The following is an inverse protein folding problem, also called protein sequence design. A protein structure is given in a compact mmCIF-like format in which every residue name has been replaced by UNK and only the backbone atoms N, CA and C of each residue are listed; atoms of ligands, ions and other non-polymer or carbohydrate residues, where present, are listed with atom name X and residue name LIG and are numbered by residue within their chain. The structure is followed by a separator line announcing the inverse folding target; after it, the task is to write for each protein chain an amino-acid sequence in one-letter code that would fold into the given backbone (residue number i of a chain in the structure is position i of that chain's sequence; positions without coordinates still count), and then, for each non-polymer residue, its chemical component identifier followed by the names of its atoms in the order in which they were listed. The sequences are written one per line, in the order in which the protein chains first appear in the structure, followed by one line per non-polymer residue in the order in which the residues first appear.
data_IF_359835924404
#
_entry.id   IF_359835924404
#
_cell.length_a   1.000
_cell.length_b   1.000
_cell.length_c   1.000
_cell.angle_alpha   90.00
_cell.angle_beta   90.00
_cell.angle_gamma   90.00
#
_symmetry.space_group_name_H-M   'P 1'
#
loop_
_entity.id
_entity.type
_entity.pdbx_description
1 polymer ?
#
# COMPACT_ATOMS: atom_id res chain seq x y z
N UNK A 1 58.73 -8.72 60.49
CA UNK A 1 58.50 -7.69 61.18
C UNK A 1 59.19 -6.79 60.02
N UNK A 2 58.13 -5.43 59.91
CA UNK A 2 58.35 -4.50 59.17
C UNK A 2 58.93 -4.75 57.43
N UNK A 3 58.52 -4.32 56.20
CA UNK A 3 57.50 -3.48 55.77
C UNK A 3 58.66 -2.35 55.16
N UNK A 4 58.62 -2.35 53.78
CA UNK A 4 58.65 -0.87 52.82
C UNK A 4 58.63 -1.11 51.58
N UNK A 5 57.47 -0.63 50.94
CA UNK A 5 57.41 -0.40 49.28
C UNK A 5 58.77 0.13 48.65
N UNK A 6 58.76 0.04 47.67
CA UNK A 6 58.35 0.84 46.59
C UNK A 6 58.22 0.54 45.08
N UNK A 7 57.26 1.44 44.78
CA UNK A 7 56.61 1.60 43.36
C UNK A 7 57.47 1.79 42.09
N UNK A 8 58.03 0.95 40.84
CA UNK A 8 58.02 1.58 39.71
C UNK A 8 57.09 1.20 38.77
N UNK A 9 56.26 2.32 37.69
CA UNK A 9 55.47 2.43 37.26
C UNK A 9 56.09 1.68 36.03
N UNK A 10 56.02 0.49 35.40
CA UNK A 10 55.72 -0.11 33.91
C UNK A 10 54.52 -0.08 33.07
N UNK A 11 54.73 0.60 32.44
CA UNK A 11 53.99 1.37 31.08
C UNK A 11 53.66 -0.37 30.75
N UNK A 12 52.04 -0.85 30.68
CA UNK A 12 51.24 -1.09 29.64
C UNK A 12 50.84 -0.94 28.91
N UNK A 13 51.64 -0.79 27.18
CA UNK A 13 50.35 -0.23 26.20
C UNK A 13 48.86 -1.68 26.11
N UNK A 14 48.06 -0.75 25.34
CA UNK A 14 47.76 -1.44 24.11
C UNK A 14 46.25 -2.26 25.47
N UNK A 15 44.84 -2.31 24.88
CA UNK A 15 44.38 -2.64 23.23
C UNK A 15 42.80 -1.67 22.81
N UNK A 16 42.58 -1.28 22.22
CA UNK A 16 41.55 -0.73 21.30
C UNK A 16 40.30 -1.17 21.83
N UNK A 17 39.36 -0.47 22.66
CA UNK A 17 38.37 -0.47 22.43
C UNK A 17 37.71 -0.13 20.85
N UNK A 18 37.51 -1.38 20.47
CA UNK A 18 36.53 -1.32 18.90
C UNK A 18 35.03 -0.60 19.49
N UNK A 19 35.25 1.06 18.99
CA UNK A 19 34.06 1.51 18.78
C UNK A 19 33.16 0.79 17.91
N UNK A 20 32.27 0.11 18.20
CA UNK A 20 30.87 -0.36 17.58
C UNK A 20 30.81 1.03 17.50
N UNK A 21 30.71 1.50 16.23
CA UNK A 21 30.10 2.42 15.19
C UNK A 21 28.50 1.46 15.06
N UNK A 22 27.65 2.61 15.98
CA UNK A 22 26.37 1.90 15.26
C UNK A 22 26.11 2.64 14.40
N UNK A 23 25.92 1.58 13.43
CA UNK A 23 25.39 1.89 12.18
C UNK A 23 23.55 2.27 12.32
N UNK A 24 23.89 3.40 11.82
CA UNK A 24 22.40 4.18 11.97
C UNK A 24 22.09 3.78 11.10
N UNK A 25 21.04 2.45 11.76
CA UNK A 25 19.83 1.87 10.66
C UNK A 25 18.67 3.24 10.43
N UNK A 26 18.95 3.79 9.20
CA UNK A 26 17.75 4.65 8.72
C UNK A 26 17.07 4.39 8.67
N UNK A 27 15.86 4.10 9.53
CA UNK A 27 14.91 3.53 9.69
C UNK A 27 13.80 4.58 9.01
N UNK A 28 13.08 3.64 7.57
CA UNK A 28 12.35 3.88 7.04
C UNK A 28 11.11 4.82 7.63
N UNK A 29 10.73 6.17 7.09
CA UNK A 29 10.14 6.94 8.10
C UNK A 29 8.45 6.36 7.28
N UNK A 30 7.77 6.24 8.57
CA UNK A 30 6.31 5.69 8.43
C UNK A 30 5.24 6.57 8.57
N UNK A 31 5.59 7.78 8.79
CA UNK A 31 4.32 8.75 8.75
C UNK A 31 3.44 8.63 7.68
N UNK A 32 2.24 8.86 7.82
CA UNK A 32 1.15 9.13 7.69
C UNK A 32 0.38 7.77 7.17
N UNK A 33 1.22 6.76 8.06
CA UNK A 33 0.88 5.19 7.96
C UNK A 33 -0.19 5.01 9.40
N UNK A 34 -1.36 4.16 9.33
CA UNK A 34 -1.72 4.08 10.60
C UNK A 34 -1.45 2.11 10.74
N UNK A 35 -0.91 1.92 12.09
CA UNK A 35 -0.36 0.92 12.26
C UNK A 35 0.90 0.24 10.97
N UNK A 36 1.67 0.83 10.88
CA UNK A 36 3.10 0.45 10.01
C UNK A 36 3.20 -0.25 10.31
N UNK A 37 4.01 -1.51 9.14
CA UNK A 37 4.92 -2.73 9.59
C UNK A 37 5.58 -2.29 8.18
N UNK A 38 7.10 -2.55 8.59
CA UNK A 38 8.26 -2.72 7.97
C UNK A 38 8.37 -3.99 7.39
N UNK A 39 8.43 -4.42 6.15
CA UNK A 39 9.10 -6.16 5.79
C UNK A 39 9.88 -5.85 4.67
N UNK A 40 10.44 -6.60 4.52
CA UNK A 40 10.96 -7.39 3.30
C UNK A 40 9.76 -7.47 2.16
N UNK A 41 9.44 -7.16 0.51
CA UNK A 41 9.17 -7.67 0.44
C UNK A 41 9.24 -9.38 -0.12
N UNK A 42 8.56 -9.89 -1.67
CA UNK A 42 8.29 -11.44 -0.94
C UNK A 42 9.33 -12.02 -1.97
N UNK A 43 10.25 -11.36 -2.69
CA UNK A 43 11.46 -11.71 -3.41
C UNK A 43 12.67 -11.08 -2.78
N UNK A 44 12.78 -10.13 -2.18
CA UNK A 44 13.50 -9.48 -1.99
C UNK A 44 14.01 -7.91 -2.43
N UNK A 45 15.23 -7.38 -2.37
CA UNK A 45 16.09 -6.07 -3.11
C UNK A 45 15.05 -4.79 -2.83
N UNK A 46 13.97 -5.08 -2.00
CA UNK A 46 13.10 -4.01 -1.88
C UNK A 46 13.11 -3.80 0.07
N UNK A 47 12.67 -2.68 0.29
CA UNK A 47 12.03 -2.94 1.79
C UNK A 47 10.63 -2.13 1.92
N UNK A 48 9.64 -2.70 2.47
CA UNK A 48 8.22 -1.96 2.23
C UNK A 48 7.31 -1.53 3.28
N UNK A 49 6.79 -1.08 3.47
CA UNK A 49 5.57 0.13 4.54
C UNK A 49 4.70 -0.44 4.11
N UNK A 50 3.92 -1.48 5.00
CA UNK A 50 2.15 -1.70 4.90
C UNK A 50 1.45 -1.29 6.08
N UNK A 51 0.60 -1.07 5.56
CA UNK A 51 -0.37 0.21 6.58
C UNK A 51 -1.71 0.38 6.28
N UNK A 52 -2.69 1.07 6.72
CA UNK A 52 -3.76 1.77 6.50
C UNK A 52 -3.54 3.09 6.56
N UNK A 53 -4.40 4.09 5.19
CA UNK A 53 -4.23 5.31 5.58
C UNK A 53 -5.73 5.77 5.71
N UNK A 54 -6.35 6.95 5.52
CA UNK A 54 -7.17 7.62 5.54
C UNK A 54 -7.59 8.10 4.42
N UNK A 55 -8.67 7.92 3.48
CA UNK A 55 -9.01 9.08 2.37
C UNK A 55 -10.48 9.22 2.46
N UNK A 56 -10.41 10.76 2.30
CA UNK A 56 -11.93 11.21 2.31
C UNK A 56 -11.89 11.44 1.11
N UNK A 57 -13.24 10.89 0.46
CA UNK A 57 -13.75 10.98 -0.99
C UNK A 57 -14.95 11.79 -0.81
N UNK A 58 -15.01 12.45 -2.13
CA UNK A 58 -16.90 12.82 -2.50
C UNK A 58 -16.56 13.16 -4.05
N UNK A 59 -17.32 12.33 -4.71
CA UNK A 59 -17.72 11.85 -6.19
C UNK A 59 -19.27 11.51 -6.74
N UNK A 60 -19.48 11.71 -7.48
CA UNK A 60 -20.93 11.16 -8.41
C UNK A 60 -20.48 9.88 -7.80
N UNK A 61 -21.79 9.18 -7.89
CA UNK A 61 -22.15 8.07 -8.11
C UNK A 61 -23.85 7.72 -8.94
N UNK A 62 -23.79 6.60 -8.91
CA UNK A 62 -24.92 5.97 -9.57
C UNK A 62 -26.09 5.24 -8.36
N UNK A 63 -27.26 6.05 -8.25
CA UNK A 63 -28.08 5.27 -7.28
C UNK A 63 -28.93 3.56 -7.72
N UNK A 64 -27.66 2.29 -7.18
CA UNK A 64 -27.96 1.44 -7.70
C UNK A 64 -29.44 0.68 -7.13
N UNK A 65 -30.51 0.26 -8.26
CA UNK A 65 -31.22 0.05 -7.97
C UNK A 65 -31.53 -1.80 -7.90
N UNK A 66 -30.09 -2.29 -7.35
CA UNK A 66 -30.15 -3.35 -7.32
C UNK A 66 -30.82 -4.24 -5.24
N UNK A 67 -31.14 -5.34 -5.37
CA UNK A 67 -31.24 -5.68 -4.26
C UNK A 67 -30.56 -6.71 -4.07
N UNK A 68 -29.19 -6.69 -3.14
CA UNK A 68 -28.82 -8.52 -2.71
C UNK A 68 -29.55 -9.63 -2.82
N UNK A 69 -29.35 -10.26 -3.38
CA UNK A 69 -29.74 -11.85 -3.36
C UNK A 69 -29.65 -12.61 -2.29
N UNK A 70 -31.12 -12.85 -1.66
CA UNK A 70 -31.24 -13.18 -0.16
C UNK A 70 -30.63 -14.60 -0.06
N UNK A 71 -30.48 -15.83 -1.03
CA UNK A 71 -30.14 -16.94 -0.69
C UNK A 71 -29.68 -17.58 -2.12
N UNK A 72 -29.25 -18.75 -2.10
CA UNK A 72 -27.76 -19.41 -3.15
C UNK A 72 -28.58 -19.39 -4.61
N UNK A 73 -29.69 -19.59 -4.47
CA UNK A 73 -30.54 -19.32 -5.78
C UNK A 73 -30.51 -18.36 -6.92
N UNK A 74 -30.69 -17.23 -6.03
CA UNK A 74 -30.88 -16.32 -6.30
C UNK A 74 -29.79 -15.48 -6.63
N UNK A 75 -28.54 -16.01 -6.55
CA UNK A 75 -27.18 -15.64 -6.55
C UNK A 75 -27.14 -15.64 -8.02
N UNK A 76 -27.37 -17.31 -8.08
CA UNK A 76 -27.06 -18.12 -9.15
C UNK A 76 -28.20 -17.34 -10.43
N UNK A 77 -29.07 -17.31 -9.83
CA UNK A 77 -29.62 -16.39 -11.57
C UNK A 77 -29.39 -14.99 -11.52
N UNK A 78 -28.79 -14.26 -10.06
CA UNK A 78 -28.22 -13.18 -10.91
C UNK A 78 -27.23 -13.09 -11.81
N UNK A 79 -26.37 -13.91 -11.60
CA UNK A 79 -25.42 -14.11 -12.38
C UNK A 79 -25.69 -15.23 -13.68
N UNK A 80 -26.69 -15.66 -13.98
CA UNK A 80 -27.17 -15.82 -15.29
C UNK A 80 -28.18 -14.81 -16.17
N UNK A 81 -28.76 -13.55 -15.42
CA UNK A 81 -29.07 -12.94 -15.40
C UNK A 81 -28.40 -11.33 -16.28
N UNK A 82 -27.07 -11.32 -15.74
CA UNK A 82 -25.81 -10.43 -15.60
C UNK A 82 -25.49 -11.04 -17.28
N UNK A 83 -24.90 -12.45 -16.98
CA UNK A 83 -24.33 -12.98 -18.34
C UNK A 83 -25.20 -13.39 -19.94
N UNK A 84 -26.57 -13.50 -19.43
CA UNK A 84 -27.21 -14.11 -20.73
C UNK A 84 -27.67 -12.83 -22.06
N UNK A 85 -27.53 -13.50 -23.11
CA UNK A 85 -27.83 -12.79 -24.21
C UNK A 85 -28.80 -11.81 -23.74
N UNK A 86 -28.66 -10.41 -24.14
CA UNK A 86 -29.91 -9.50 -24.33
C UNK A 86 -30.20 -9.16 -23.13
N UNK A 87 -29.18 -9.46 -21.88
CA UNK A 87 -29.64 -8.58 -20.63
C UNK A 87 -29.62 -7.29 -20.30
N UNK A 88 -30.91 -6.99 -19.07
CA UNK A 88 -31.03 -5.40 -19.39
C UNK A 88 -30.36 -5.25 -17.49
N UNK A 89 -29.93 -6.48 -16.83
CA UNK A 89 -29.94 -6.41 -15.20
C UNK A 89 -28.97 -5.27 -15.05
N UNK A 90 -27.78 -4.91 -15.80
CA UNK A 90 -26.74 -3.73 -15.82
C UNK A 90 -27.84 -2.26 -15.95
N UNK A 91 -28.84 -2.12 -16.68
CA UNK A 91 -29.17 -0.50 -17.06
C UNK A 91 -30.49 -0.54 -16.16
N UNK A 92 -30.94 -1.92 -15.84
CA UNK A 92 -32.29 -1.89 -14.60
C UNK A 92 -31.76 -1.69 -13.49
N UNK A 93 -30.45 -2.06 -13.18
CA UNK A 93 -29.60 -1.99 -12.10
C UNK A 93 -29.66 -0.54 -11.96
N UNK A 94 -28.82 0.32 -13.06
CA UNK A 94 -27.88 1.46 -13.06
C UNK A 94 -29.29 2.58 -13.01
N UNK A 95 -30.47 2.24 -12.91
CA UNK A 95 -31.91 3.11 -13.52
C UNK A 95 -32.31 4.36 -12.32
N UNK A 96 -31.82 4.23 -11.13
CA UNK A 96 -32.38 4.68 -10.18
C UNK A 96 -31.53 5.99 -10.08
N UNK A 97 -30.78 6.72 -11.22
CA UNK A 97 -30.13 8.00 -11.40
C UNK A 97 -29.07 8.11 -10.53
N UNK A 98 -28.85 9.76 -10.57
CA UNK A 98 -27.66 10.10 -9.92
C UNK A 98 -27.42 10.62 -8.30
N UNK A 99 -26.47 10.06 -7.65
CA UNK A 99 -25.95 9.78 -6.55
C UNK A 99 -24.57 10.90 -6.02
N UNK A 100 -24.63 10.49 -4.69
CA UNK A 100 -23.17 11.23 -3.95
C UNK A 100 -22.67 10.13 -3.41
N UNK A 101 -21.53 9.46 -3.47
CA UNK A 101 -20.74 9.21 -2.24
C UNK A 101 -19.80 9.55 -1.96
N UNK A 102 -19.62 9.57 -0.48
CA UNK A 102 -19.02 10.81 0.33
C UNK A 102 -19.00 9.85 1.59
N UNK A 103 -17.47 9.86 2.32
CA UNK A 103 -16.86 9.39 3.39
C UNK A 103 -15.42 9.42 3.42
N UNK A 104 -15.30 9.00 4.56
CA UNK A 104 -13.83 8.52 5.05
C UNK A 104 -13.63 7.02 4.98
N UNK A 105 -12.59 6.69 4.84
CA UNK A 105 -12.41 5.22 3.88
C UNK A 105 -10.88 4.93 4.84
N UNK A 106 -10.90 3.85 5.37
CA UNK A 106 -9.34 3.27 5.69
C UNK A 106 -8.90 2.36 4.23
N UNK A 107 -8.04 2.73 3.33
CA UNK A 107 -7.45 1.90 2.80
C UNK A 107 -5.78 1.38 3.23
N UNK A 108 -5.94 0.19 2.76
CA UNK A 108 -4.84 -0.23 3.11
C UNK A 108 -3.65 -0.36 1.86
N UNK A 109 -2.18 0.38 1.94
CA UNK A 109 -1.63 0.41 1.17
C UNK A 109 -0.19 -0.59 1.77
N UNK A 110 0.83 -0.59 0.71
CA UNK A 110 2.10 -1.36 1.02
C UNK A 110 2.94 -0.38 -0.22
N UNK A 111 3.77 0.66 0.32
CA UNK A 111 4.89 1.31 -0.17
C UNK A 111 6.60 0.90 -0.26
N UNK A 112 6.99 0.20 -1.30
CA UNK A 112 8.37 -0.36 -1.54
C UNK A 112 9.01 0.51 -2.37
N UNK A 113 10.07 0.27 -1.59
CA UNK A 113 11.50 1.10 -1.81
C UNK A 113 12.63 0.78 -2.64
N UNK A 114 13.64 0.72 -3.24
CA UNK A 114 14.91 -0.01 -3.75
C UNK A 114 15.63 -0.01 -2.20
N UNK A 115 16.41 -0.79 -1.87
CA UNK A 115 16.80 -1.29 -0.32
C UNK A 115 17.90 -0.27 -0.13
N UNK A 116 18.54 0.23 -1.17
CA UNK A 116 19.49 1.01 -1.07
C UNK A 116 19.69 2.44 -0.76
N UNK A 117 19.62 2.41 0.86
CA UNK A 117 19.01 3.71 1.75
C UNK A 117 19.59 5.08 0.92
N UNK A 118 21.08 4.51 0.51
CA UNK A 118 21.92 6.16 -0.21
C UNK A 118 21.15 6.67 -1.41
N UNK A 119 20.23 5.63 -1.90
CA UNK A 119 19.28 6.22 -3.30
C UNK A 119 18.08 6.39 -3.20
N UNK A 120 17.35 6.57 -1.66
CA UNK A 120 16.49 7.04 -1.45
C UNK A 120 16.02 8.49 -1.92
N UNK A 121 16.27 9.38 -1.88
CA UNK A 121 16.07 10.38 -2.11
C UNK A 121 16.60 10.89 -3.51
N UNK A 122 16.86 10.03 -4.41
CA UNK A 122 16.75 9.65 -6.31
C UNK A 122 15.98 9.26 -6.43
N UNK A 123 14.94 8.59 -5.63
CA UNK A 123 13.48 8.20 -6.22
C UNK A 123 12.58 8.72 -6.10
N UNK A 124 12.23 9.68 -7.43
CA UNK A 124 11.33 10.66 -7.74
C UNK A 124 9.99 10.15 -8.93
N UNK A 125 10.49 8.75 -9.13
CA UNK A 125 9.25 7.81 -10.14
C UNK A 125 8.35 6.84 -9.26
N UNK A 126 6.78 7.12 -8.91
CA UNK A 126 6.07 5.49 -8.23
C UNK A 126 5.46 5.24 -9.13
N UNK A 127 5.17 3.79 -9.14
CA UNK A 127 4.18 3.08 -9.99
C UNK A 127 2.98 3.02 -9.05
N UNK A 128 1.60 3.47 -8.71
CA UNK A 128 0.38 2.97 -8.32
C UNK A 128 -0.19 1.56 -8.88
N UNK A 129 -0.10 0.85 -8.03
CA UNK A 129 -0.54 -0.69 -8.81
C UNK A 129 -1.86 -0.99 -8.85
N UNK A 130 -2.56 -0.79 -9.18
CA UNK A 130 -4.42 -1.21 -9.24
C UNK A 130 -4.51 -2.77 -9.32
N UNK A 131 -4.98 -3.56 -8.47
CA UNK A 131 -5.15 -5.10 -8.83
C UNK A 131 -7.13 -5.22 -9.39
N UNK A 132 -6.99 -6.19 -10.74
CA UNK A 132 -7.75 -6.73 -10.97
C UNK A 132 -8.96 -6.98 -10.22
N UNK A 133 -10.28 -7.73 -10.98
CA UNK A 133 -11.04 -8.03 -10.24
C UNK A 133 -10.65 -9.46 -9.36
N UNK A 134 -11.56 -9.86 -8.38
CA UNK A 134 -11.18 -11.01 -7.76
C UNK A 134 -9.87 -10.99 -6.94
N UNK A 135 -8.90 -9.99 -6.71
CA UNK A 135 -7.33 -9.85 -6.10
C UNK A 135 -7.35 -8.78 -5.77
N UNK A 136 -6.36 -8.93 -5.17
CA UNK A 136 -6.02 -7.85 -3.69
C UNK A 136 -4.26 -7.08 -4.19
N UNK A 137 -3.79 -6.64 -3.12
CA UNK A 137 -2.35 -6.25 -2.97
C UNK A 137 -1.57 -7.44 -3.27
N UNK A 138 -1.46 -8.57 -2.58
CA UNK A 138 -0.82 -9.17 -2.94
C UNK A 138 -0.38 -10.47 -4.26
N UNK A 139 -1.70 -10.16 -5.22
CA UNK A 139 -0.99 -10.08 -6.77
C UNK A 139 0.21 -9.22 -7.86
N UNK A 140 0.33 -8.52 -6.75
CA UNK A 140 1.93 -7.65 -7.63
C UNK A 140 2.88 -8.35 -6.73
N UNK A 141 2.93 -8.98 -6.14
CA UNK A 141 4.29 -9.55 -5.18
C UNK A 141 3.52 -11.26 -5.02
N UNK A 142 2.82 -11.96 -5.97
CA UNK A 142 1.94 -13.46 -5.23
C UNK A 142 3.34 -14.08 -5.00
N UNK A 143 4.24 -14.14 -5.22
CA UNK A 143 5.64 -15.53 -5.07
C UNK A 143 6.97 -14.59 -5.24
N UNK A 144 8.30 -14.94 -4.67
CA UNK A 144 9.54 -14.32 -4.54
C UNK A 144 10.22 -14.41 -6.22
N UNK A 145 9.79 -15.27 -7.33
CA UNK A 145 9.83 -15.27 -8.53
C UNK A 145 8.78 -14.82 -9.36
N UNK A 146 7.55 -14.48 -8.88
CA UNK A 146 6.72 -13.86 -9.72
C UNK A 146 5.79 -12.33 -9.10
N UNK A 147 6.93 -11.36 -8.58
CA UNK A 147 6.72 -10.47 -8.02
C UNK A 147 7.16 -9.00 -8.89
N UNK A 148 5.96 -8.48 -9.32
CA UNK A 148 6.60 -7.29 -10.22
C UNK A 148 7.04 -6.03 -9.35
N UNK A 149 6.59 -5.97 -7.86
CA UNK A 149 7.14 -5.28 -7.24
C UNK A 149 8.94 -5.38 -6.69
N UNK A 150 9.44 -6.66 -6.77
CA UNK A 150 10.74 -6.59 -6.94
C UNK A 150 11.73 -6.18 -8.13
N UNK A 151 10.80 -6.49 -9.24
CA UNK A 151 11.27 -6.46 -10.94
C UNK A 151 11.14 -4.52 -11.23
N UNK A 152 10.47 -3.91 -10.23
CA UNK A 152 10.21 -2.60 -10.69
C UNK A 152 11.68 -1.71 -9.75
N UNK A 153 11.22 -2.40 -8.18
CA UNK A 153 12.30 -1.85 -7.63
C UNK A 153 13.52 -2.46 -7.85
N UNK A 154 14.46 -3.46 -8.35
CA UNK A 154 15.15 -3.80 -9.02
C UNK A 154 15.57 -2.79 -10.49
N UNK A 155 14.56 -2.33 -11.27
CA UNK A 155 14.72 -0.92 -11.90
C UNK A 155 14.86 0.43 -11.42
N UNK A 156 14.68 0.43 -10.24
CA UNK A 156 14.68 1.87 -9.64
C UNK A 156 13.50 2.61 -9.37
N UNK A 157 12.53 2.05 -9.35
CA UNK A 157 11.12 2.17 -8.96
C UNK A 157 10.69 2.20 -7.81
N UNK A 158 10.43 3.37 -7.34
CA UNK A 158 8.94 2.69 -5.79
C UNK A 158 7.78 2.24 -6.83
N UNK A 159 7.20 1.48 -6.01
CA UNK A 159 5.86 0.82 -5.98
C UNK A 159 4.95 1.26 -4.99
N UNK A 160 3.98 1.57 -4.93
CA UNK A 160 2.56 1.28 -4.62
C UNK A 160 1.23 0.62 -4.66
N UNK A 161 1.47 -0.54 -4.09
CA UNK A 161 0.23 -1.38 -4.62
C UNK A 161 -0.65 -1.20 -3.08
N UNK A 162 -2.25 -1.38 -3.31
CA UNK A 162 -3.11 -0.93 -2.33
C UNK A 162 -4.54 -1.78 -2.68
N UNK A 163 -5.32 -2.06 -1.67
CA UNK A 163 -6.72 -2.97 -2.00
C UNK A 163 -7.83 -1.91 -2.18
N UNK A 164 -8.14 -1.61 -3.32
CA UNK A 164 -9.51 -1.57 -4.17
C UNK A 164 -10.33 -1.08 -2.30
N UNK A 165 -11.25 0.19 -2.65
CA UNK A 165 -12.29 0.49 -1.46
C UNK A 165 -13.24 -1.09 -1.48
N UNK A 166 -13.49 -1.93 -0.28
CA UNK A 166 -14.49 -3.12 -0.47
C UNK A 166 -13.81 -4.14 -0.68
N UNK A 167 -12.62 -4.42 -0.81
CA UNK A 167 -11.66 -5.53 -1.15
C UNK A 167 -10.30 -5.72 0.22
N UNK A 168 -9.83 -6.23 0.41
CA UNK A 168 -9.00 -7.26 0.79
C UNK A 168 -8.62 -6.83 2.74
N UNK A 169 -7.99 -5.78 3.11
CA UNK A 169 -7.43 -5.14 3.83
C UNK A 169 -8.34 -3.52 4.36
N UNK A 170 -8.76 -3.06 2.81
CA UNK A 170 -9.84 -2.09 2.93
C UNK A 170 -10.68 -2.01 3.79
N UNK A 171 -11.42 -0.82 3.70
CA UNK A 171 -12.98 -0.70 4.91
C UNK A 171 -13.94 -1.30 3.24
N UNK A 172 -15.14 -1.88 4.41
CA UNK A 172 -15.96 -2.60 3.39
C UNK A 172 -17.42 -2.11 3.55
N UNK A 173 -17.29 -1.00 2.79
CA UNK A 173 -18.88 0.17 3.06
C UNK A 173 -19.88 -0.75 2.25
N UNK A 174 -21.37 -0.55 1.89
CA UNK A 174 -22.22 -0.48 1.04
C UNK A 174 -21.76 -0.80 -0.60
N UNK A 175 -21.65 -2.50 -0.86
CA UNK A 175 -20.96 -2.87 -1.99
C UNK A 175 -21.76 -2.36 -3.13
N UNK A 176 -22.92 -2.01 -2.84
CA UNK A 176 -24.00 -1.79 -4.11
C UNK A 176 -24.05 0.27 -4.00
N UNK A 177 -24.00 0.70 -2.85
CA UNK A 177 -24.03 1.68 -2.89
C UNK A 177 -22.80 2.86 -3.48
N UNK A 178 -21.85 2.27 -1.89
CA UNK A 178 -20.22 3.07 -2.07
C UNK A 178 -19.22 2.72 -2.90
N UNK A 179 -19.48 1.13 -3.20
CA UNK A 179 -18.31 0.59 -3.82
C UNK A 179 -18.67 0.65 -5.64
N UNK A 180 -18.12 1.83 -6.20
CA UNK A 180 -18.22 2.26 -7.80
C UNK A 180 -17.41 2.07 -8.24
N UNK A 181 -17.30 2.15 -9.49
CA UNK A 181 -16.07 2.59 -10.72
C UNK A 181 -15.94 4.40 -10.41
N UNK A 182 -16.55 5.40 -9.69
CA UNK A 182 -16.64 6.18 -9.59
C UNK A 182 -15.79 6.61 -8.29
N UNK A 183 -16.30 5.68 -6.94
CA UNK A 183 -15.34 6.17 -5.92
C UNK A 183 -13.82 5.26 -5.84
N UNK A 184 -13.23 4.59 -6.68
CA UNK A 184 -12.69 3.93 -7.07
C UNK A 184 -11.26 4.53 -7.68
N UNK A 185 -11.90 5.47 -8.74
CA UNK A 185 -10.89 6.46 -8.82
C UNK A 185 -10.85 7.86 -8.45
N UNK A 186 -11.69 8.29 -7.14
CA UNK A 186 -11.58 9.35 -6.38
C UNK A 186 -10.76 8.68 -4.98
N UNK A 187 -10.30 7.03 -4.86
CA UNK A 187 -9.40 6.95 -3.68
C UNK A 187 -8.01 6.78 -4.29
N UNK A 188 -7.84 6.64 -6.08
CA UNK A 188 -6.98 6.49 -6.74
C UNK A 188 -6.36 8.26 -6.32
N UNK A 189 -7.58 9.12 -6.75
CA UNK A 189 -6.45 10.64 -6.72
C UNK A 189 -6.42 10.86 -5.62
N UNK A 190 -6.91 10.40 -4.36
CA UNK A 190 -6.12 10.92 -3.36
C UNK A 190 -5.41 10.19 -2.93
N UNK A 191 -4.54 8.87 -2.87
CA UNK A 191 -3.26 8.36 -3.24
C UNK A 191 -2.80 8.89 -4.12
N UNK A 192 -2.43 9.49 -5.27
CA UNK A 192 -1.64 10.34 -6.07
C UNK A 192 -1.14 11.56 -5.56
N UNK A 193 -2.29 12.40 -4.88
CA UNK A 193 -1.96 13.31 -4.02
C UNK A 193 -1.27 13.16 -2.94
N UNK A 194 -1.36 11.95 -2.22
CA UNK A 194 -0.36 11.68 -0.70
C UNK A 194 0.82 11.52 -1.41
N UNK A 195 1.14 10.60 -2.47
CA UNK A 195 2.25 10.57 -3.06
C UNK A 195 3.07 11.53 -3.60
N UNK A 196 2.42 12.47 -4.17
CA UNK A 196 3.01 13.84 -4.69
C UNK A 196 3.24 14.53 -3.77
N UNK A 197 2.57 14.78 -2.65
CA UNK A 197 2.98 15.74 -1.33
C UNK A 197 3.80 15.39 -0.16
N UNK A 198 4.03 13.82 -0.67
CA UNK A 198 5.33 13.16 0.42
C UNK A 198 4.68 12.48 1.53
N UNK A 199 3.23 12.07 1.77
CA UNK A 199 2.55 12.22 2.97
C UNK A 199 2.55 11.08 3.43
N UNK A 200 2.96 9.83 2.27
CA UNK A 200 3.28 8.39 2.89
C UNK A 200 4.98 8.54 2.87
N UNK A 201 5.44 7.96 4.21
CA UNK A 201 6.84 8.47 4.87
C UNK A 201 7.83 9.51 4.38
N UNK A 202 7.46 10.38 4.07
CA UNK A 202 7.92 11.38 3.79
C UNK A 202 8.82 12.13 2.29
N UNK A 203 7.97 10.47 1.67
CA UNK A 203 8.82 10.40 -0.22
C UNK A 203 7.86 11.41 -1.17
N UNK A 204 8.58 12.06 -1.52
CA UNK A 204 8.28 12.75 -2.78
C UNK A 204 8.44 12.18 -4.10
N UNK A 205 6.94 12.56 -4.55
CA UNK A 205 7.35 12.20 -6.24
C UNK A 205 6.76 12.72 -7.02
N UNK A 206 7.73 12.83 -8.37
CA UNK A 206 7.02 13.92 -9.09
C UNK A 206 6.96 13.30 -10.23
N UNK A 207 6.76 11.89 -10.44
CA UNK A 207 6.06 11.28 -11.91
C UNK A 207 5.23 9.81 -11.00
N UNK A 208 4.00 9.76 -11.16
CA UNK A 208 3.31 8.57 -10.39
C UNK A 208 2.55 7.80 -11.73
N UNK A 209 3.19 6.83 -12.12
CA UNK A 209 2.52 5.77 -13.22
C UNK A 209 1.09 4.85 -12.60
N UNK A 210 -0.24 5.44 -13.17
CA UNK A 210 -0.51 3.82 -12.87
C UNK A 210 -0.87 2.91 -13.62
N UNK A 211 -0.78 1.67 -12.94
CA UNK A 211 -0.52 0.40 -13.70
C UNK A 211 -1.94 -0.50 -13.00
N UNK A 212 -2.40 -1.18 -14.09
CA UNK A 212 -4.04 -1.64 -13.53
C UNK A 212 -3.80 -2.99 -14.63
#
# INVERSE_FOLDING_TARGET
MTNASVCLPLAFLLNHLSGFTSATTMAFNTSGFFNPVIHPPTGGGSTCISGSITVSINTPGTKLLYKAPQDQMAVTESFVELFQVNSTFGADAAAGGSSVISGEYSIFVKLCLPSDPSRLDEIKTVQLLTHGATLDHTYWGISPNYSYIDVASAAGYATLSYDQLGVGNSDHPDPIQAVQATSQVAVVHELVGLLRNGKLGGYHFDKVYLNI
#
